data_IF_279687090036
#
_entry.id   IF_279687090036
#
_cell.length_a   1.000
_cell.length_b   1.000
_cell.length_c   1.000
_cell.angle_alpha   90.00
_cell.angle_beta   90.00
_cell.angle_gamma   90.00
#
_symmetry.space_group_name_H-M   'P 1'
#
loop_
_entity.id
_entity.type
_entity.pdbx_description
1 polymer ?
#
# COMPACT_ATOMS: atom_id res chain seq x y z
N UNK A 1 35.80 15.73 -17.10
CA UNK A 1 33.88 15.53 -17.06
C UNK A 1 33.64 15.07 -15.44
N UNK A 2 32.92 16.27 -14.84
CA UNK A 2 33.00 16.70 -12.98
C UNK A 2 32.38 15.12 -12.67
N UNK A 3 32.93 14.64 -11.56
CA UNK A 3 31.79 13.03 -10.51
C UNK A 3 30.71 14.23 -10.63
N UNK A 4 29.82 13.35 -11.03
CA UNK A 4 28.50 13.48 -10.97
C UNK A 4 27.91 12.84 -9.37
N UNK A 5 28.73 13.99 -8.52
CA UNK A 5 27.92 13.43 -7.23
C UNK A 5 26.94 13.26 -6.82
N UNK A 6 25.82 12.29 -7.12
CA UNK A 6 24.37 12.54 -6.27
C UNK A 6 24.47 12.79 -5.26
N UNK A 7 23.34 13.58 -4.79
CA UNK A 7 23.89 13.79 -3.33
C UNK A 7 22.95 12.77 -2.99
N UNK A 8 23.10 12.26 -1.76
CA UNK A 8 21.99 11.38 -0.82
C UNK A 8 20.36 12.38 -0.65
N UNK A 9 19.90 11.57 -1.51
CA UNK A 9 17.98 12.43 -0.80
C UNK A 9 17.16 12.96 -1.95
N UNK A 10 17.95 12.03 -3.81
CA UNK A 10 17.36 12.11 -4.80
C UNK A 10 16.23 10.87 -5.21
N UNK A 11 16.30 9.87 -4.40
CA UNK A 11 15.49 8.64 -3.88
C UNK A 11 13.89 8.86 -3.29
N UNK A 12 13.91 10.09 -2.37
CA UNK A 12 12.81 10.32 -1.72
C UNK A 12 11.81 11.00 -3.16
N UNK A 13 11.31 10.57 -4.12
CA UNK A 13 10.16 11.32 -4.82
C UNK A 13 9.23 11.30 -3.69
N UNK A 14 9.50 13.00 -3.58
CA UNK A 14 8.21 13.61 -2.95
C UNK A 14 7.13 12.79 -3.14
N UNK A 15 6.59 12.29 -1.88
CA UNK A 15 4.80 11.75 -1.64
C UNK A 15 4.55 13.00 -2.01
N UNK A 16 3.37 13.25 -2.90
CA UNK A 16 3.70 14.74 -3.54
C UNK A 16 2.40 15.09 -2.44
N UNK A 17 2.24 16.45 -2.29
CA UNK A 17 0.91 17.20 -1.24
C UNK A 17 -0.14 16.93 -0.74
N UNK A 18 -0.14 15.26 -1.62
CA UNK A 18 -1.38 14.60 -1.72
C UNK A 18 -2.03 13.37 -0.59
N UNK A 19 -2.95 13.45 0.03
CA UNK A 19 -3.80 13.08 1.10
C UNK A 19 -3.31 11.47 0.65
N UNK A 20 -3.63 10.96 1.99
CA UNK A 20 -3.50 9.37 1.89
C UNK A 20 -5.11 8.63 0.62
N UNK A 21 -5.06 7.76 0.24
CA UNK A 21 -6.33 7.24 -0.37
C UNK A 21 -7.37 6.66 0.81
N UNK A 22 -9.05 7.50 0.80
CA UNK A 22 -10.06 6.34 1.37
C UNK A 22 -9.54 4.68 1.69
N UNK A 23 -9.00 4.16 0.82
CA UNK A 23 -8.49 2.75 1.39
C UNK A 23 -7.75 2.59 2.38
N UNK A 24 -6.45 3.31 1.97
CA UNK A 24 -5.77 3.50 3.03
C UNK A 24 -5.90 4.04 4.59
N UNK A 25 -6.39 5.16 4.53
CA UNK A 25 -7.02 5.79 5.58
C UNK A 25 -8.17 4.76 6.52
N UNK A 26 -9.10 3.92 5.75
CA UNK A 26 -9.80 3.16 6.59
C UNK A 26 -8.91 1.72 6.84
N UNK A 27 -7.79 1.11 6.09
CA UNK A 27 -6.71 0.67 6.65
C UNK A 27 -5.96 0.59 7.90
N UNK A 28 -5.36 2.41 8.28
CA UNK A 28 -5.27 3.22 9.45
C UNK A 28 -5.91 3.01 10.36
N UNK A 29 -7.25 3.52 9.98
CA UNK A 29 -8.01 3.16 11.74
C UNK A 29 -8.38 1.94 11.98
N UNK A 30 -8.30 0.64 11.19
CA UNK A 30 -8.93 -0.56 11.38
C UNK A 30 -7.43 -1.02 12.29
N UNK A 31 -6.33 -0.76 12.01
CA UNK A 31 -5.20 -1.31 12.84
C UNK A 31 -5.38 -0.69 14.18
N UNK A 32 -6.04 -0.50 14.60
CA UNK A 32 -5.80 0.26 16.55
C UNK A 32 -7.38 -0.75 16.75
N UNK A 33 -8.19 -1.67 16.38
CA UNK A 33 -9.68 -2.20 16.43
C UNK A 33 -9.84 -3.41 16.36
N UNK A 34 -8.83 -3.74 15.12
CA UNK A 34 -9.43 -5.52 14.69
C UNK A 34 -8.06 -5.91 15.00
N UNK A 35 -7.53 -6.97 15.45
CA UNK A 35 -6.35 -7.98 15.58
C UNK A 35 -5.82 -8.32 13.93
N UNK A 36 -7.10 -8.47 13.35
CA UNK A 36 -6.62 -8.72 11.75
C UNK A 36 -7.37 -8.46 10.74
N UNK A 37 -6.79 -7.55 9.59
CA UNK A 37 -7.72 -7.01 8.86
C UNK A 37 -7.47 -7.65 7.66
N UNK A 38 -8.64 -7.92 6.80
CA UNK A 38 -8.30 -8.87 5.48
C UNK A 38 -8.86 -7.78 4.34
N UNK A 39 -7.95 -7.56 3.94
CA UNK A 39 -7.78 -6.46 2.81
C UNK A 39 -8.30 -6.92 1.30
N UNK A 40 -9.15 -6.41 0.42
CA UNK A 40 -9.61 -7.72 -0.64
C UNK A 40 -9.20 -6.70 -1.80
N UNK A 41 -8.17 -6.55 -3.06
CA UNK A 41 -8.40 -5.88 -4.27
C UNK A 41 -7.46 -4.65 -4.35
N UNK A 42 -6.91 -4.49 -2.98
CA UNK A 42 -6.65 -3.15 -2.65
C UNK A 42 -4.91 -3.16 -3.09
N UNK A 43 -4.38 -4.21 -2.83
CA UNK A 43 -2.96 -5.10 -3.65
C UNK A 43 -4.14 -5.51 -4.83
N UNK A 44 -3.63 -5.23 -6.44
CA UNK A 44 -4.46 -6.10 -7.31
C UNK A 44 -4.32 -7.46 -7.78
N UNK A 45 -5.10 -8.20 -7.89
CA UNK A 45 -5.06 -9.69 -8.40
C UNK A 45 -4.53 -9.66 -9.50
N UNK A 46 -4.20 -11.30 -10.44
CA UNK A 46 -3.97 -11.19 -11.43
C UNK A 46 -5.38 -11.19 -12.67
N UNK A 47 -6.67 -10.58 -11.98
CA UNK A 47 -7.86 -9.88 -12.62
C UNK A 47 -7.59 -8.47 -12.32
N UNK A 48 -6.21 -7.69 -12.39
CA UNK A 48 -5.98 -6.53 -12.66
C UNK A 48 -6.84 -5.63 -13.77
N UNK A 49 -7.52 -4.64 -13.65
CA UNK A 49 -8.27 -4.07 -15.30
C UNK A 49 -8.02 -3.08 -15.30
N UNK A 50 -8.50 -2.38 -16.35
CA UNK A 50 -8.83 -0.27 -16.13
C UNK A 50 -9.97 -0.24 -15.95
N UNK A 51 -10.94 -0.68 -15.31
CA UNK A 51 -12.26 -0.27 -14.56
C UNK A 51 -11.68 0.48 -13.65
N UNK A 52 -11.86 0.97 -13.30
CA UNK A 52 -11.87 1.85 -11.93
C UNK A 52 -12.74 1.14 -10.90
N UNK A 53 -13.44 1.15 -10.91
CA UNK A 53 -15.19 0.41 -10.11
C UNK A 53 -15.76 -0.43 -10.58
N UNK A 54 -15.97 -1.50 -9.39
CA UNK A 54 -16.66 -3.12 -9.80
C UNK A 54 -18.12 -2.32 -10.41
N UNK A 55 -18.68 -1.38 -9.64
CA UNK A 55 -19.98 -1.50 -10.09
C UNK A 55 -20.00 -0.56 -11.41
N UNK A 56 -19.03 0.08 -11.69
CA UNK A 56 -19.03 1.26 -12.93
C UNK A 56 -18.90 0.76 -13.76
N UNK A 57 -18.95 1.37 -15.01
CA UNK A 57 -18.20 0.76 -16.70
C UNK A 57 -16.95 1.64 -16.76
N UNK A 58 -16.48 2.85 -16.30
CA UNK A 58 -15.39 3.61 -16.40
C UNK A 58 -14.24 2.74 -16.07
N UNK A 59 -13.46 3.19 -17.28
CA UNK A 59 -11.85 2.55 -17.16
C UNK A 59 -11.28 3.91 -17.38
N UNK A 60 -10.52 4.20 -15.97
CA UNK A 60 -9.68 4.78 -15.70
C UNK A 60 -8.03 4.25 -14.91
N UNK A 61 -7.38 3.89 -15.31
CA UNK A 61 -6.29 3.26 -14.35
C UNK A 61 -5.37 4.14 -13.19
N UNK A 62 -6.18 5.26 -13.74
CA UNK A 62 -5.54 5.84 -12.19
C UNK A 62 -6.27 5.73 -10.99
N UNK A 63 -7.17 4.92 -10.96
CA UNK A 63 -8.13 4.27 -10.11
C UNK A 63 -6.49 2.92 -9.22
N UNK A 64 -5.98 2.65 -9.89
CA UNK A 64 -5.55 1.36 -9.31
C UNK A 64 -4.08 1.66 -9.17
N UNK A 65 -3.35 2.71 -9.77
CA UNK A 65 -1.92 2.70 -9.80
C UNK A 65 -1.52 4.14 -9.45
N UNK A 66 -2.48 5.07 -9.26
CA UNK A 66 -2.55 6.71 -8.25
C UNK A 66 -2.48 7.24 -9.48
N UNK A 67 -2.81 8.54 -9.28
CA UNK A 67 -2.34 9.99 -9.97
C UNK A 67 -2.05 11.08 -8.90
N UNK A 68 -3.34 11.37 -8.08
CA UNK A 68 -3.52 12.57 -7.09
C UNK A 68 -2.79 11.69 -5.89
N UNK A 69 -3.34 10.76 -5.45
CA UNK A 69 -2.91 9.84 -4.15
C UNK A 69 -1.56 8.81 -4.52
N UNK A 70 -1.06 8.68 -3.53
CA UNK A 70 -0.13 7.93 -3.95
C UNK A 70 0.45 6.54 -3.74
N UNK A 71 -0.91 6.11 -4.61
CA UNK A 71 -1.79 5.00 -4.02
C UNK A 71 -0.36 3.30 -4.53
N UNK A 72 0.83 3.59 -5.90
CA UNK A 72 1.52 2.22 -5.97
C UNK A 72 2.53 2.48 -4.14
N UNK A 73 2.73 3.90 -3.50
CA UNK A 73 3.46 3.47 -1.95
C UNK A 73 2.33 3.08 -1.06
N UNK A 74 1.37 3.05 -1.33
CA UNK A 74 0.54 2.49 -0.30
C UNK A 74 0.12 1.32 -0.52
N UNK A 75 0.07 0.75 -1.44
CA UNK A 75 -0.22 -0.70 -1.81
C UNK A 75 1.48 -1.65 -1.59
N UNK A 76 2.39 -0.63 -2.21
CA UNK A 76 3.74 -1.82 -1.42
C UNK A 76 3.56 -1.36 -0.03
N UNK A 77 3.42 -0.64 0.66
CA UNK A 77 3.52 -1.16 1.78
C UNK A 77 2.35 -2.10 2.56
N UNK A 78 1.37 -1.80 1.73
CA UNK A 78 0.16 -3.16 2.44
C UNK A 78 0.87 -4.78 2.10
N UNK A 79 1.13 -4.54 1.10
CA UNK A 79 1.87 -5.95 0.81
C UNK A 79 3.01 -6.26 1.08
N UNK A 80 4.22 -5.11 1.75
CA UNK A 80 4.66 -5.42 2.58
C UNK A 80 4.61 -5.83 4.08
N UNK A 81 3.48 -5.39 4.45
CA UNK A 81 3.20 -5.94 5.95
C UNK A 81 2.15 -6.79 5.82
N UNK A 82 2.03 -7.61 4.63
CA UNK A 82 0.81 -8.88 4.29
C UNK A 82 1.78 -9.99 5.21
N UNK A 83 0.67 -10.51 5.73
CA UNK A 83 1.06 -11.95 6.39
C UNK A 83 0.24 -12.96 5.47
N UNK A 84 -0.29 -12.87 4.68
CA UNK A 84 -1.12 -14.05 3.95
C UNK A 84 0.26 -14.48 2.47
N UNK A 85 -0.01 -15.32 1.95
CA UNK A 85 0.77 -15.98 1.27
C UNK A 85 1.25 -15.04 -0.47
N UNK A 86 1.91 -15.02 -0.93
CA UNK A 86 2.31 -14.16 -2.65
C UNK A 86 1.25 -14.83 -3.14
N UNK A 87 0.84 -16.26 -3.34
CA UNK A 87 0.12 -16.86 -4.30
C UNK A 87 -1.60 -16.03 -3.89
N UNK A 88 -1.68 -15.96 -2.86
CA UNK A 88 -2.90 -15.42 -2.09
C UNK A 88 -3.04 -14.00 -2.60
N UNK A 89 -2.19 -13.25 -2.64
CA UNK A 89 -2.20 -11.82 -3.09
C UNK A 89 -2.33 -11.39 -4.37
N UNK A 90 -1.91 -12.26 -5.15
CA UNK A 90 -1.20 -12.37 -6.77
C UNK A 90 -2.95 -12.91 -7.35
N UNK A 91 -3.08 -14.40 -7.11
CA UNK A 91 -4.02 -14.84 -7.33
C UNK A 91 -5.44 -14.53 -7.18
N UNK A 92 -5.87 -13.83 -5.66
CA UNK A 92 -6.78 -13.66 -5.24
C UNK A 92 -7.30 -11.92 -4.82
N UNK A 93 -6.36 -11.54 -4.66
CA UNK A 93 -6.61 -10.08 -4.49
C UNK A 93 -6.59 -9.63 -2.90
N UNK A 94 -6.02 -11.15 -2.28
CA UNK A 94 -6.21 -10.85 -0.90
C UNK A 94 -5.03 -10.76 0.13
N UNK A 95 -5.08 -9.84 0.48
CA UNK A 95 -4.09 -9.70 2.24
C UNK A 95 -4.64 -9.63 3.51
N UNK A 96 -3.64 -10.34 4.19
CA UNK A 96 -4.05 -10.14 5.60
C UNK A 96 -2.93 -9.31 6.57
N UNK A 97 -3.35 -8.35 7.46
CA UNK A 97 -2.51 -7.26 8.23
C UNK A 97 -3.13 -7.45 9.55
N UNK A 98 -1.76 -7.50 10.05
CA UNK A 98 -1.89 -7.64 11.84
C UNK A 98 -2.38 -6.49 12.51
N UNK A 99 -3.74 -6.28 13.34
CA UNK A 99 -3.64 -5.21 14.00
C UNK A 99 -2.41 -5.00 15.24
N UNK A 100 -2.33 -3.35 15.53
CA UNK A 100 -1.59 -3.13 16.46
C UNK A 100 -1.88 -2.68 17.81
N UNK A 101 -0.50 -3.88 18.70
CA UNK A 101 -1.27 -4.06 19.99
C UNK A 101 -0.26 -3.25 20.51
N UNK A 102 -0.50 -2.63 21.99
CA UNK A 102 -0.05 -1.67 22.51
C UNK A 102 1.79 -1.53 22.95
N UNK A 103 1.63 -3.52 23.03
CA UNK A 103 3.05 -3.38 22.77
C UNK A 103 4.37 -3.78 21.70
N UNK A 104 3.77 -3.27 20.52
CA UNK A 104 4.18 -4.17 19.43
C UNK A 104 5.20 -2.98 18.77
N UNK A 105 5.89 -2.51 19.57
CA UNK A 105 7.13 -1.63 19.74
C UNK A 105 8.01 -2.71 20.11
N UNK A 106 9.18 -3.67 19.62
CA UNK A 106 10.50 -4.10 19.80
C UNK A 106 11.42 -3.36 20.56
N UNK A 107 12.23 -3.59 21.51
CA UNK A 107 13.59 -2.95 21.70
C UNK A 107 14.21 -2.95 20.43
N UNK A 108 14.52 -1.60 20.03
CA UNK A 108 15.30 -1.27 19.44
C UNK A 108 17.08 -1.63 19.44
N UNK A 109 17.31 -2.85 19.11
CA UNK A 109 18.42 -3.41 19.00
C UNK A 109 19.44 -2.47 18.56
N UNK A 110 20.28 -1.80 19.08
CA UNK A 110 21.35 -0.73 18.46
C UNK A 110 22.20 -1.89 18.21
N UNK A 111 22.06 -1.95 16.77
CA UNK A 111 23.58 -2.83 16.52
C UNK A 111 24.63 -1.89 16.61
#
# INVERSE_FOLDING_TARGET
MEDVGIPAGQFAREVEEESASSGFIGLKLLLSVCKWIDFFEYVPSARATKRCHYYDPENNPACTFGVWHPLAAEKLLTYYINSASDRDAFQTGFVRIRGLERNDCGELKAY
#
